data_IF_909979370140
#
_entry.id   IF_909979370140
#
_cell.length_a   1.000
_cell.length_b   1.000
_cell.length_c   1.000
_cell.angle_alpha   90.00
_cell.angle_beta   90.00
_cell.angle_gamma   90.00
#
_symmetry.space_group_name_H-M   'P 1'
#
loop_
_entity.id
_entity.type
_entity.pdbx_description
1 polymer ?
#
# COMPACT_ATOMS: atom_id res chain seq x y z
N UNK A 1 -13.70 15.04 -8.59
CA UNK A 1 -13.85 15.34 -9.76
C UNK A 1 -13.29 16.61 -10.78
N UNK A 2 -13.70 17.29 -10.68
CA UNK A 2 -13.01 18.98 -10.82
C UNK A 2 -11.75 19.20 -10.88
N UNK A 3 -11.21 18.94 -9.11
CA UNK A 3 -10.16 19.24 -8.40
C UNK A 3 -9.07 18.19 -9.31
N UNK A 4 -8.78 16.74 -9.73
CA UNK A 4 -8.16 16.13 -10.49
C UNK A 4 -8.21 16.62 -11.76
N UNK A 5 -9.56 16.77 -12.39
CA UNK A 5 -8.98 17.41 -14.37
C UNK A 5 -8.38 18.69 -14.22
N UNK A 6 -8.58 20.04 -12.97
CA UNK A 6 -7.46 20.92 -12.80
C UNK A 6 -6.16 21.04 -12.46
N UNK A 7 -5.99 19.55 -11.58
CA UNK A 7 -4.53 19.23 -11.24
C UNK A 7 -3.85 18.56 -12.58
N UNK A 8 -5.12 17.64 -13.11
CA UNK A 8 -3.94 17.52 -14.59
C UNK A 8 -3.65 18.27 -15.50
N UNK A 9 -4.56 19.19 -15.62
CA UNK A 9 -4.29 20.70 -16.48
C UNK A 9 -3.13 21.03 -16.24
N UNK A 10 -2.90 21.68 -14.98
CA UNK A 10 -2.17 22.29 -14.42
C UNK A 10 -0.29 21.96 -14.76
N UNK A 11 -0.23 19.88 -14.45
CA UNK A 11 0.76 19.59 -14.14
C UNK A 11 1.51 19.34 -16.14
N UNK A 12 0.11 19.53 -16.98
CA UNK A 12 0.61 19.64 -18.35
C UNK A 12 1.35 20.74 -18.72
N UNK A 13 0.46 22.08 -18.44
CA UNK A 13 1.25 23.12 -18.58
C UNK A 13 3.31 23.59 -18.00
N UNK A 14 3.61 22.41 -17.14
CA UNK A 14 4.85 22.66 -16.37
C UNK A 14 5.98 21.87 -16.97
N UNK A 15 5.41 20.57 -17.84
CA UNK A 15 6.61 19.47 -18.59
C UNK A 15 7.10 20.11 -20.08
N UNK A 16 6.57 21.31 -20.69
CA UNK A 16 6.69 21.73 -21.55
C UNK A 16 8.27 21.85 -21.72
N UNK A 17 9.33 22.34 -20.33
CA UNK A 17 10.42 22.96 -20.28
C UNK A 17 11.95 21.97 -20.49
N UNK A 18 11.35 20.46 -20.26
CA UNK A 18 12.84 19.75 -20.11
C UNK A 18 13.34 19.40 -21.30
N UNK A 19 15.04 19.55 -21.55
CA UNK A 19 15.67 19.08 -22.72
C UNK A 19 15.85 17.34 -22.35
N UNK A 20 15.67 16.61 -23.42
CA UNK A 20 15.95 15.30 -23.35
C UNK A 20 17.30 15.01 -23.33
N UNK A 21 17.88 14.12 -22.37
CA UNK A 21 19.68 13.22 -22.42
C UNK A 21 19.35 12.31 -22.80
N UNK A 22 20.26 11.15 -23.45
CA UNK A 22 20.42 10.35 -23.43
C UNK A 22 20.97 9.44 -22.17
N UNK A 23 20.51 7.80 -21.82
CA UNK A 23 21.41 6.95 -20.79
C UNK A 23 22.24 6.49 -21.31
N UNK A 24 22.92 5.76 -20.17
CA UNK A 24 23.79 4.41 -20.56
C UNK A 24 23.76 3.42 -19.71
N UNK A 25 23.49 2.08 -20.30
CA UNK A 25 24.32 1.07 -20.14
C UNK A 25 24.44 0.15 -19.03
N UNK A 26 23.76 -0.74 -18.90
CA UNK A 26 24.23 -2.19 -18.16
C UNK A 26 25.87 -2.20 -18.15
N UNK A 27 26.37 -2.84 -16.93
CA UNK A 27 27.30 -4.10 -17.56
C UNK A 27 26.84 -5.50 -16.32
N UNK A 28 26.57 -6.63 -16.66
CA UNK A 28 26.54 -7.85 -15.78
C UNK A 28 27.86 -8.22 -15.38
N UNK A 29 27.70 -8.45 -14.12
CA UNK A 29 28.82 -9.39 -13.95
C UNK A 29 28.77 -10.74 -13.00
N UNK A 30 28.65 -12.31 -13.33
CA UNK A 30 28.27 -13.27 -12.43
C UNK A 30 29.08 -13.24 -11.27
N UNK A 31 28.53 -14.23 -10.09
CA UNK A 31 29.55 -15.33 -9.42
C UNK A 31 30.95 -15.44 -8.73
N UNK A 32 30.62 -15.41 -7.27
CA UNK A 32 31.83 -16.20 -7.01
C UNK A 32 31.17 -16.83 -5.28
N UNK A 33 30.99 -18.08 -4.95
CA UNK A 33 30.93 -18.74 -3.84
C UNK A 33 32.03 -19.05 -2.70
N UNK A 34 32.05 -19.35 -1.70
CA UNK A 34 33.46 -19.89 -0.93
C UNK A 34 33.94 -18.56 -0.07
N UNK A 35 33.51 -19.36 0.78
CA UNK A 35 33.47 -20.33 2.71
C UNK A 35 33.72 -19.80 3.82
N UNK A 36 33.30 -20.38 4.76
CA UNK A 36 33.15 -20.00 6.32
C UNK A 36 34.67 -20.50 6.86
N UNK A 37 34.72 -19.80 7.96
CA UNK A 37 35.85 -20.46 8.77
C UNK A 37 35.63 -20.98 10.35
N UNK A 38 35.19 -22.08 11.16
CA UNK A 38 35.17 -22.34 12.01
C UNK A 38 35.78 -21.86 13.58
N UNK A 39 34.98 -21.90 14.74
CA UNK A 39 35.88 -21.79 15.94
C UNK A 39 36.58 -20.81 16.62
N UNK A 40 35.58 -20.60 17.51
CA UNK A 40 35.95 -19.89 19.19
C UNK A 40 37.67 -20.08 19.51
N UNK A 41 38.03 -19.29 20.68
CA UNK A 41 37.39 -19.63 22.12
C UNK A 41 37.27 -18.33 22.55
N UNK A 42 36.62 -18.78 24.15
CA UNK A 42 36.37 -18.40 25.15
C UNK A 42 37.55 -17.80 25.79
N UNK A 43 37.48 -16.79 26.52
CA UNK A 43 37.63 -16.91 28.14
C UNK A 43 37.46 -16.05 29.34
N UNK A 44 37.99 -16.49 30.43
CA UNK A 44 36.89 -16.93 31.56
C UNK A 44 36.34 -15.63 32.58
N UNK A 45 35.66 -15.79 33.33
CA UNK A 45 35.47 -14.33 34.46
C UNK A 45 36.02 -14.67 35.87
N UNK A 46 36.53 -13.52 36.11
CA UNK A 46 36.83 -13.49 37.32
C UNK A 46 37.56 -11.90 38.07
N UNK A 47 37.16 -11.01 38.54
CA UNK A 47 37.97 -10.38 39.83
C UNK A 47 36.58 -9.12 40.19
N UNK A 48 35.74 -9.04 41.22
CA UNK A 48 36.55 -8.95 42.83
C UNK A 48 36.64 -7.70 43.06
N UNK A 49 35.87 -7.34 43.92
CA UNK A 49 35.45 -5.79 44.43
C UNK A 49 36.95 -4.92 44.91
N UNK A 50 36.30 -3.77 44.87
CA UNK A 50 36.56 -3.16 45.74
C UNK A 50 35.64 -1.24 45.55
N UNK A 51 34.92 -1.23 46.63
CA UNK A 51 34.61 0.34 47.05
C UNK A 51 35.32 1.48 47.17
N UNK A 52 34.40 2.47 47.05
CA UNK A 52 34.49 3.76 47.28
C UNK A 52 33.70 4.67 47.94
N UNK A 53 33.09 5.34 48.56
CA UNK A 53 32.07 6.16 49.19
C UNK A 53 32.00 7.15 48.68
N UNK A 54 30.53 7.55 47.96
CA UNK A 54 30.10 8.87 47.74
C UNK A 54 29.01 9.70 48.40
N UNK A 55 28.76 10.18 49.18
CA UNK A 55 27.78 11.05 50.32
C UNK A 55 26.83 10.98 48.59
N UNK A 56 25.88 10.61 49.72
CA UNK A 56 24.15 11.29 49.34
C UNK A 56 23.97 12.66 49.62
N UNK A 57 23.65 12.97 47.95
CA UNK A 57 22.93 14.44 47.96
C UNK A 57 21.43 14.14 47.17
N UNK A 58 20.24 14.37 48.18
CA UNK A 58 19.06 14.52 47.26
C UNK A 58 19.08 14.76 46.05
N UNK A 59 18.92 13.67 45.61
CA UNK A 59 18.90 13.90 43.58
C UNK A 59 16.66 14.48 43.51
N UNK A 60 17.12 16.03 43.36
CA UNK A 60 15.58 15.70 42.91
C UNK A 60 15.39 15.60 41.28
N UNK A 61 14.13 14.06 41.50
CA UNK A 61 13.90 13.69 40.18
C UNK A 61 13.25 14.95 39.30
N UNK A 62 13.79 15.15 38.32
CA UNK A 62 13.00 15.98 37.33
C UNK A 62 11.94 15.12 36.91
N UNK A 63 11.23 16.04 36.94
CA UNK A 63 9.54 15.68 36.59
C UNK A 63 9.44 15.06 35.22
N UNK A 64 8.99 13.25 35.43
CA UNK A 64 9.25 12.50 34.16
C UNK A 64 7.91 13.46 33.31
N UNK A 65 8.46 14.20 32.12
CA UNK A 65 7.52 14.41 31.08
C UNK A 65 7.08 13.20 30.25
N UNK A 66 5.91 13.13 30.16
CA UNK A 66 5.97 12.00 29.19
C UNK A 66 6.53 12.45 27.92
N UNK A 67 7.19 11.17 27.77
CA UNK A 67 7.92 11.05 26.55
C UNK A 67 6.65 11.24 25.22
N UNK A 68 7.13 11.78 24.47
CA UNK A 68 6.17 12.38 23.15
C UNK A 68 5.37 10.61 22.96
N UNK A 69 4.27 10.18 22.97
CA UNK A 69 3.97 8.69 22.49
C UNK A 69 3.98 8.94 20.83
N UNK A 70 5.46 8.70 20.35
CA UNK A 70 5.46 8.54 18.91
C UNK A 70 4.11 7.79 18.38
N UNK A 71 3.41 8.75 17.64
CA UNK A 71 2.18 8.33 16.88
C UNK A 71 2.14 7.00 15.95
N UNK A 72 2.41 5.55 16.52
CA UNK A 72 2.35 4.72 15.69
C UNK A 72 1.16 4.41 14.31
N UNK A 73 2.02 4.39 13.20
CA UNK A 73 1.59 4.71 11.87
C UNK A 73 1.04 3.67 11.88
N UNK A 74 -0.69 3.62 11.44
CA UNK A 74 -1.59 2.30 11.29
C UNK A 74 -0.96 1.29 10.39
N UNK A 75 -0.86 0.04 10.80
CA UNK A 75 -0.49 -0.92 10.14
C UNK A 75 -1.96 -1.82 9.55
N UNK A 76 -2.29 -1.59 7.72
CA UNK A 76 -3.26 -2.32 7.09
C UNK A 76 -3.03 -3.71 6.80
N UNK A 77 -1.81 -4.36 6.95
CA UNK A 77 -1.23 -5.70 6.38
C UNK A 77 -2.14 -6.83 6.91
N UNK A 78 -2.97 -6.73 8.12
CA UNK A 78 -4.27 -7.68 8.48
C UNK A 78 -5.00 -7.70 7.29
N UNK A 79 -5.94 -6.80 6.93
CA UNK A 79 -6.81 -6.77 5.27
C UNK A 79 -6.83 -7.21 4.60
N UNK A 80 -5.11 -6.99 3.37
CA UNK A 80 -5.02 -8.57 2.96
C UNK A 80 -5.09 -9.65 2.65
N UNK A 81 -4.31 -10.41 3.91
CA UNK A 81 -4.30 -11.10 4.60
C UNK A 81 -6.02 -11.57 4.86
N UNK A 82 -6.46 -11.33 5.58
CA UNK A 82 -8.23 -11.65 5.88
C UNK A 82 -8.82 -11.99 4.64
N UNK A 83 -8.54 -11.20 3.58
CA UNK A 83 -9.34 -10.90 2.35
C UNK A 83 -9.19 -12.38 1.31
N UNK A 84 -7.66 -12.62 1.17
CA UNK A 84 -7.03 -13.66 0.98
C UNK A 84 -8.07 -14.86 1.16
N UNK A 85 -7.56 -15.06 2.46
CA UNK A 85 -8.31 -16.20 2.82
C UNK A 85 -9.84 -16.23 2.70
N UNK A 86 -10.67 -15.03 3.41
CA UNK A 86 -12.18 -14.97 2.92
C UNK A 86 -12.23 -15.69 1.73
N UNK A 87 -11.67 -15.02 0.45
CA UNK A 87 -11.52 -15.41 -0.78
C UNK A 87 -10.95 -17.06 -0.92
N UNK A 88 -9.80 -17.29 -0.55
CA UNK A 88 -9.45 -18.77 -0.81
C UNK A 88 -9.61 -19.89 -0.41
N UNK A 89 -9.76 -19.13 0.91
CA UNK A 89 -9.55 -20.72 2.37
C UNK A 89 -10.84 -20.67 2.75
N UNK A 90 -11.51 -19.92 3.13
CA UNK A 90 -12.52 -20.09 4.37
C UNK A 90 -13.94 -20.84 3.80
N UNK A 91 -14.03 -20.95 2.62
CA UNK A 91 -15.29 -21.34 2.07
C UNK A 91 -15.03 -22.81 1.13
N UNK A 92 -13.50 -22.85 0.53
CA UNK A 92 -13.31 -24.04 -0.20
C UNK A 92 -13.71 -25.36 -0.10
N UNK A 93 -14.35 -25.73 0.70
CA UNK A 93 -14.82 -27.14 1.32
C UNK A 93 -16.22 -26.89 1.48
N UNK A 94 -16.54 -26.13 0.87
CA UNK A 94 -18.10 -25.33 0.56
C UNK A 94 -18.53 -26.27 -0.70
N UNK A 95 -20.13 -26.90 -0.29
CA UNK A 95 -20.76 -27.05 -2.13
C UNK A 95 -20.68 -25.60 -2.47
N UNK A 96 -20.73 -25.78 -4.40
CA UNK A 96 -20.40 -24.88 -5.28
C UNK A 96 -21.77 -23.49 -4.78
N UNK A 97 -22.44 -24.40 -4.65
CA UNK A 97 -24.04 -23.87 -4.04
C UNK A 97 -23.60 -22.61 -3.10
N UNK A 98 -23.17 -23.35 -2.20
CA UNK A 98 -23.32 -22.37 -0.88
C UNK A 98 -22.36 -21.80 -1.05
N UNK A 99 -21.20 -21.89 -1.59
CA UNK A 99 -19.89 -20.85 -1.95
C UNK A 99 -20.55 -19.43 -2.92
N UNK A 100 -21.44 -19.60 -3.73
CA UNK A 100 -22.30 -18.67 -4.00
C UNK A 100 -23.09 -17.91 -3.45
N UNK A 101 -23.84 -18.26 -2.46
CA UNK A 101 -24.73 -17.86 -1.27
C UNK A 101 -23.63 -17.11 -0.28
N UNK A 102 -22.29 -17.56 -0.36
CA UNK A 102 -21.58 -16.62 0.52
C UNK A 102 -20.60 -15.56 0.02
N UNK A 103 -20.82 -15.52 -1.19
CA UNK A 103 -20.10 -14.50 -2.44
C UNK A 103 -20.65 -13.00 -1.73
N UNK A 104 -21.60 -13.02 -1.48
CA UNK A 104 -22.19 -11.63 -1.08
C UNK A 104 -21.85 -11.12 0.43
N UNK A 105 -21.70 -12.04 1.33
CA UNK A 105 -20.90 -12.13 2.76
C UNK A 105 -19.62 -11.49 2.30
N UNK A 106 -19.05 -12.20 1.61
CA UNK A 106 -17.38 -11.95 1.63
C UNK A 106 -16.99 -10.45 1.07
N UNK A 107 -17.97 -10.18 0.03
CA UNK A 107 -17.86 -8.81 -0.71
C UNK A 107 -18.54 -8.26 0.36
N UNK A 108 -19.57 -8.33 1.45
CA UNK A 108 -19.37 -6.90 2.23
C UNK A 108 -18.52 -7.34 3.64
N UNK A 109 -18.06 -7.91 3.85
CA UNK A 109 -16.71 -8.21 4.44
C UNK A 109 -15.73 -7.63 4.43
N UNK A 110 -14.92 -7.74 3.22
CA UNK A 110 -13.80 -7.42 2.31
C UNK A 110 -14.16 -5.49 2.03
N UNK A 111 -15.29 -5.53 1.81
CA UNK A 111 -16.05 -4.14 1.88
C UNK A 111 -15.91 -3.01 2.75
N UNK A 112 -16.11 -3.88 3.83
CA UNK A 112 -16.19 -3.77 5.37
C UNK A 112 -14.08 -2.60 5.76
N UNK A 113 -13.36 -3.82 5.19
CA UNK A 113 -12.16 -3.43 5.27
C UNK A 113 -11.24 -2.25 4.44
N UNK A 114 -12.51 -1.94 3.59
CA UNK A 114 -11.90 -1.22 2.38
C UNK A 114 -12.36 0.53 3.00
N UNK A 115 -13.68 0.10 4.01
CA UNK A 115 -14.08 1.35 4.62
C UNK A 115 -13.58 1.61 5.71
N UNK A 116 -12.98 0.41 6.61
CA UNK A 116 -11.90 1.00 7.65
C UNK A 116 -10.59 1.68 7.07
N UNK A 117 -9.84 1.05 6.06
CA UNK A 117 -8.79 1.71 5.97
C UNK A 117 -8.86 2.95 5.37
N UNK A 118 -10.13 3.66 4.59
CA UNK A 118 -10.26 4.91 4.12
C UNK A 118 -10.68 5.91 4.99
N UNK A 119 -11.24 5.25 6.31
CA UNK A 119 -11.66 6.17 6.98
C UNK A 119 -10.40 6.51 7.90
N UNK A 120 -9.57 5.86 8.09
CA UNK A 120 -7.89 6.30 8.89
C UNK A 120 -7.05 6.84 7.77
N UNK A 121 -7.14 6.69 6.02
CA UNK A 121 -5.76 7.40 5.34
C UNK A 121 -7.08 8.83 5.15
N UNK A 122 -8.21 8.94 5.28
CA UNK A 122 -9.51 10.63 5.13
C UNK A 122 -8.43 10.99 6.56
N UNK A 123 -8.35 10.80 7.80
CA UNK A 123 -8.43 11.51 8.96
C UNK A 123 -7.20 12.35 8.58
N UNK A 124 -7.69 13.74 9.17
CA UNK A 124 -6.73 15.25 8.57
C UNK A 124 -5.41 14.68 9.56
N UNK A 125 -5.36 13.96 10.25
CA UNK A 125 -3.78 13.84 11.01
C UNK A 125 -3.51 12.97 10.45
N UNK A 126 -3.60 11.91 9.46
CA UNK A 126 -3.19 10.98 8.54
C UNK A 126 -1.84 11.43 8.33
N UNK A 127 -0.45 10.32 8.25
CA UNK A 127 0.57 10.68 7.98
C UNK A 127 0.90 10.36 6.09
N UNK A 128 1.68 11.14 5.39
CA UNK A 128 2.13 10.24 4.16
C UNK A 128 2.17 8.58 4.16
N UNK A 129 3.13 8.32 5.20
CA UNK A 129 3.30 6.93 5.10
C UNK A 129 2.04 5.83 5.83
N UNK A 130 0.46 6.41 6.32
CA UNK A 130 -0.51 5.91 6.63
C UNK A 130 -1.48 5.71 4.77
N UNK A 131 -1.32 7.08 4.45
CA UNK A 131 -1.90 7.08 2.80
C UNK A 131 -0.77 6.17 1.79
N UNK A 132 0.44 6.02 1.95
CA UNK A 132 1.40 5.20 0.93
C UNK A 132 0.09 3.64 1.58
N UNK A 133 0.43 3.08 2.98
CA UNK A 133 0.43 1.69 3.47
C UNK A 133 -1.17 1.37 3.00
N UNK A 134 -1.99 2.52 3.27
CA UNK A 134 -3.83 2.37 3.02
C UNK A 134 -3.96 1.69 1.50
N UNK A 135 -3.14 3.02 0.33
CA UNK A 135 -3.11 2.18 -1.02
C UNK A 135 -2.76 0.67 -1.34
N UNK A 136 -1.17 0.33 -0.78
CA UNK A 136 -0.89 -0.56 -0.85
C UNK A 136 -1.64 -2.23 -0.20
N UNK A 137 -2.41 -1.46 0.80
CA UNK A 137 -3.08 -2.64 1.31
C UNK A 137 -4.69 -2.70 0.50
N UNK A 138 -5.16 -1.74 -0.23
CA UNK A 138 -5.87 -1.39 -1.23
C UNK A 138 -6.06 -2.29 -2.37
N UNK A 139 -4.83 -2.05 -2.80
CA UNK A 139 -4.43 -2.62 -4.37
C UNK A 139 -4.64 -4.06 -4.00
N UNK A 140 -3.76 -4.77 -2.86
CA UNK A 140 -3.79 -6.30 -2.66
C UNK A 140 -4.52 -6.71 -2.55
N UNK A 141 -5.73 -6.55 -1.81
CA UNK A 141 -7.26 -6.88 -1.55
C UNK A 141 -8.15 -6.67 -3.03
N UNK A 142 -7.61 -5.86 -3.82
CA UNK A 142 -8.15 -5.97 -5.29
C UNK A 142 -7.40 -6.71 -6.32
N UNK A 143 -6.14 -6.97 -6.07
CA UNK A 143 -5.49 -8.01 -6.35
C UNK A 143 -5.98 -9.48 -6.18
N UNK A 144 -5.93 -9.36 -4.93
CA UNK A 144 -6.69 -10.52 -4.55
C UNK A 144 -7.57 -11.38 -5.14
N UNK A 145 -8.64 -10.33 -5.01
CA UNK A 145 -10.34 -10.59 -5.84
C UNK A 145 -10.26 -10.78 -7.11
N UNK A 146 -8.85 -10.63 -8.17
CA UNK A 146 -8.67 -10.40 -9.33
C UNK A 146 -8.14 -12.06 -9.67
N UNK A 147 -7.44 -12.33 -8.57
CA UNK A 147 -7.05 -13.40 -9.14
C UNK A 147 -7.46 -14.62 -8.63
N UNK A 148 -8.85 -14.54 -7.58
CA UNK A 148 -9.37 -15.88 -6.94
C UNK A 148 -10.23 -16.40 -7.87
N UNK A 149 -9.61 -17.52 -8.31
CA UNK A 149 -10.52 -18.52 -9.57
C UNK A 149 -11.81 -19.09 -9.02
N UNK A 150 -11.50 -19.42 -7.65
CA UNK A 150 -13.01 -20.03 -7.23
C UNK A 150 -14.54 -19.02 -7.20
N UNK A 151 -15.25 -19.60 -7.30
CA UNK A 151 -16.89 -19.14 -7.49
C UNK A 151 -17.04 -18.25 -6.73
N UNK A 152 -16.73 -17.90 -5.33
CA UNK A 152 -16.30 -16.53 -4.93
C UNK A 152 -15.71 -15.62 -5.43
N UNK A 153 -14.73 -15.71 -5.62
CA UNK A 153 -14.08 -14.52 -6.77
C UNK A 153 -14.82 -14.12 -8.21
N UNK A 154 -15.06 -15.20 -8.18
CA UNK A 154 -15.67 -15.02 -10.14
C UNK A 154 -17.65 -13.85 -9.90
N UNK A 155 -17.77 -14.32 -8.34
CA UNK A 155 -19.05 -13.51 -7.77
C UNK A 155 -19.23 -12.15 -7.69
N UNK A 156 -17.96 -12.14 -6.53
CA UNK A 156 -17.49 -10.95 -6.63
C UNK A 156 -17.25 -10.03 -7.47
N UNK A 157 -16.62 -10.36 -8.41
CA UNK A 157 -16.11 -9.77 -9.85
C UNK A 157 -17.53 -8.76 -10.51
N UNK A 158 -18.81 -10.00 -10.24
CA UNK A 158 -19.68 -9.70 -11.03
C UNK A 158 -20.78 -8.73 -10.50
N UNK A 159 -19.99 -8.05 -8.69
CA UNK A 159 -20.90 -7.14 -7.79
C UNK A 159 -21.02 -6.14 -7.87
N UNK A 160 -21.64 -5.38 -7.43
CA UNK A 160 -21.33 -3.50 -7.48
C UNK A 160 -19.96 -3.32 -6.77
N UNK A 161 -19.44 -4.03 -6.41
CA UNK A 161 -17.92 -3.51 -5.44
C UNK A 161 -17.28 -3.50 -6.69
N UNK A 162 -17.39 -4.44 -7.48
CA UNK A 162 -16.21 -4.52 -8.54
C UNK A 162 -16.86 -3.46 -10.13
N UNK A 163 -17.84 -3.66 -10.41
CA UNK A 163 -18.86 -3.30 -11.10
C UNK A 163 -19.82 -2.30 -11.25
N UNK A 164 -18.91 -0.89 -11.58
CA UNK A 164 -19.94 0.21 -11.23
C UNK A 164 -21.10 0.17 -12.70
N UNK A 165 -22.35 -0.18 -12.11
CA UNK A 165 -23.50 0.22 -12.66
C UNK A 165 -23.87 1.74 -13.18
N UNK A 166 -23.76 2.45 -12.12
CA UNK A 166 -23.80 4.07 -12.66
C UNK A 166 -22.35 4.93 -12.57
N UNK A 167 -21.94 5.91 -13.50
CA UNK A 167 -20.75 6.53 -13.05
C UNK A 167 -20.44 7.65 -11.66
N UNK A 168 -22.00 7.54 -11.01
CA UNK A 168 -21.60 8.17 -9.52
C UNK A 168 -21.56 7.48 -8.41
N UNK A 169 -22.02 6.30 -8.35
CA UNK A 169 -21.91 5.24 -7.46
C UNK A 169 -20.23 4.87 -6.67
N UNK A 170 -20.00 6.29 -5.32
CA UNK A 170 -18.52 6.19 -5.22
C UNK A 170 -19.21 4.42 -3.82
N UNK A 171 -19.27 4.02 -4.21
CA UNK A 171 -19.66 2.31 -3.62
C UNK A 171 -18.24 1.55 -3.85
N UNK A 172 -17.72 1.28 -5.25
CA UNK A 172 -16.86 0.53 -5.83
C UNK A 172 -15.43 0.58 -5.06
N UNK A 173 -14.80 0.08 -5.04
CA UNK A 173 -13.46 -0.44 -4.44
C UNK A 173 -12.23 0.42 -5.39
N UNK A 174 -12.58 0.34 -5.84
CA UNK A 174 -11.63 1.44 -7.16
C UNK A 174 -11.85 3.00 -7.05
N UNK A 175 -13.29 3.30 -6.55
CA UNK A 175 -13.39 4.66 -6.43
C UNK A 175 -13.11 5.00 -4.40
N UNK A 176 -12.98 3.79 -3.65
CA UNK A 176 -12.38 4.15 -2.61
C UNK A 176 -11.10 4.77 -2.71
N UNK A 177 -10.01 3.70 -3.21
CA UNK A 177 -8.75 3.85 -3.54
C UNK A 177 -8.41 4.94 -4.42
N UNK A 178 -9.34 5.28 -5.19
CA UNK A 178 -9.22 6.97 -5.44
C UNK A 178 -9.58 7.82 -4.73
N UNK A 179 -10.27 7.79 -4.04
CA UNK A 179 -10.81 8.65 -2.31
C UNK A 179 -9.50 8.97 -1.63
N UNK A 180 -8.72 7.73 -1.33
CA UNK A 180 -7.54 8.09 -0.67
C UNK A 180 -6.26 9.17 -1.51
N UNK A 181 -6.82 9.02 -2.79
CA UNK A 181 -5.25 9.57 -3.60
C UNK A 181 -5.95 11.22 -3.45
N UNK A 182 -7.37 11.43 -3.56
CA UNK A 182 -8.16 12.99 -3.74
C UNK A 182 -7.45 13.53 -1.94
N UNK A 183 -7.20 12.66 -1.10
CA UNK A 183 -7.05 13.14 0.19
C UNK A 183 -5.41 13.46 0.31
N UNK A 184 -4.60 13.56 -0.49
CA UNK A 184 -2.82 13.97 -0.84
C UNK A 184 -2.89 15.45 -0.82
N UNK A 185 -2.16 16.11 0.00
CA UNK A 185 -1.58 17.34 -0.17
C UNK A 185 -0.67 17.06 -1.51
N UNK A 186 -0.12 18.66 -1.97
CA UNK A 186 0.86 18.85 -2.81
C UNK A 186 1.92 18.10 -2.17
N UNK A 187 2.48 18.11 -1.20
CA UNK A 187 3.44 17.70 -0.32
C UNK A 187 3.62 15.86 -0.07
N UNK A 188 2.37 15.41 -0.07
CA UNK A 188 2.40 14.17 -0.22
C UNK A 188 2.76 13.07 -2.04
N UNK A 189 2.38 13.88 -2.50
CA UNK A 189 2.30 13.81 -4.27
C UNK A 189 3.92 14.35 -4.30
N UNK A 190 4.38 15.12 -3.66
CA UNK A 190 6.09 15.46 -4.36
C UNK A 190 7.04 14.30 -3.28
N UNK A 191 6.48 14.13 -2.06
CA UNK A 191 6.97 12.81 -1.64
C UNK A 191 6.99 11.55 -1.92
N UNK A 192 5.88 11.13 -3.01
CA UNK A 192 5.39 9.97 -3.48
C UNK A 192 6.29 9.77 -4.79
N UNK A 193 6.71 10.58 -5.79
CA UNK A 193 6.88 10.78 -6.99
C UNK A 193 8.76 10.62 -6.52
N UNK A 194 9.25 11.37 -5.65
CA UNK A 194 10.67 11.09 -5.20
C UNK A 194 10.99 10.09 -4.63
N UNK A 195 10.18 9.08 -3.94
CA UNK A 195 10.21 7.73 -3.83
C UNK A 195 10.21 6.88 -4.49
N UNK A 196 9.02 7.12 -5.52
CA UNK A 196 9.14 6.14 -6.98
C UNK A 196 10.55 6.22 -7.62
N UNK A 197 10.79 7.64 -7.80
CA UNK A 197 12.01 7.58 -8.43
C UNK A 197 13.44 6.89 -7.91
N UNK A 198 13.44 7.04 -6.55
CA UNK A 198 14.51 6.71 -5.61
C UNK A 198 13.76 4.67 -5.85
N UNK A 199 12.98 4.48 -5.56
CA UNK A 199 12.68 2.99 -5.96
C UNK A 199 12.67 2.16 -7.09
N UNK A 200 12.70 2.99 -8.13
CA UNK A 200 12.98 2.39 -9.49
C UNK A 200 11.19 2.29 -9.97
N UNK A 201 10.02 3.10 -9.34
CA UNK A 201 8.86 2.71 -9.81
C UNK A 201 8.05 1.69 -9.55
N UNK A 202 8.44 0.82 -7.78
CA UNK A 202 8.13 -0.34 -7.87
C UNK A 202 6.35 -0.09 -7.50
N UNK A 203 5.88 0.97 -6.98
CA UNK A 203 4.65 0.87 -6.70
C UNK A 203 3.60 1.85 -8.14
N UNK A 204 4.52 1.84 -9.00
CA UNK A 204 3.95 2.36 -10.31
C UNK A 204 3.56 1.12 -11.04
N UNK A 205 4.40 0.09 -11.02
CA UNK A 205 4.47 -1.19 -11.58
C UNK A 205 3.38 -1.91 -11.03
N UNK A 206 3.19 -2.04 -9.84
CA UNK A 206 2.19 -2.51 -9.16
C UNK A 206 0.33 -2.45 -9.76
N UNK A 207 0.97 -1.00 -9.57
CA UNK A 207 -0.66 -0.13 -9.84
C UNK A 207 -0.61 -0.67 -11.41
N UNK A 208 0.10 -0.91 -12.49
CA UNK A 208 0.35 -1.32 -13.74
C UNK A 208 -0.81 -2.62 -13.92
N UNK A 209 0.52 -3.27 -13.28
CA UNK A 209 0.15 -5.03 -12.79
C UNK A 209 -1.83 -5.16 -12.42
N UNK A 210 -1.90 -4.28 -11.44
CA UNK A 210 -3.25 -4.22 -11.21
C UNK A 210 -3.97 -3.60 -12.07
N UNK A 211 -4.04 -2.90 -12.93
CA UNK A 211 -4.58 -2.11 -13.96
C UNK A 211 -4.84 -3.02 -15.16
N UNK A 212 -3.36 -3.63 -15.50
CA UNK A 212 -3.80 -4.70 -16.58
C UNK A 212 -4.77 -6.00 -16.25
N UNK A 213 -4.37 -6.65 -15.02
CA UNK A 213 -5.55 -7.57 -14.30
C UNK A 213 -7.29 -6.68 -14.46
N UNK A 214 -7.30 -5.53 -13.72
CA UNK A 214 -8.43 -5.37 -14.16
C UNK A 214 -9.29 -5.22 -15.68
N UNK A 215 -8.33 -4.51 -16.41
CA UNK A 215 -8.97 -4.57 -17.96
C UNK A 215 -9.17 -5.95 -18.46
N UNK A 216 -8.27 -7.14 -18.10
CA UNK A 216 -9.01 -8.46 -18.50
C UNK A 216 -9.80 -8.88 -17.74
N UNK A 217 -10.04 -8.59 -16.45
CA UNK A 217 -11.64 -8.74 -16.31
C UNK A 217 -12.85 -8.23 -16.14
N UNK A 218 -12.44 -6.74 -16.62
CA UNK A 218 -13.55 -5.87 -17.32
C UNK A 218 -14.13 -5.71 -15.75
N UNK A 219 -13.28 -4.99 -14.92
CA UNK A 219 -13.91 -4.47 -13.62
C UNK A 219 -12.90 -3.72 -13.30
N UNK A 220 -13.42 -2.61 -12.30
CA UNK A 220 -12.82 -1.36 -11.70
C UNK A 220 -12.24 -0.30 -12.81
N UNK A 221 -12.96 0.13 -13.46
CA UNK A 221 -12.97 1.42 -14.68
C UNK A 221 -12.67 2.14 -14.13
N UNK A 222 -12.31 2.82 -12.59
CA UNK A 222 -11.59 4.11 -12.55
C UNK A 222 -10.24 3.96 -12.48
N UNK A 223 -9.42 2.48 -12.63
CA UNK A 223 -8.03 1.82 -12.47
C UNK A 223 -7.13 2.79 -13.39
N UNK A 224 -7.80 3.28 -14.58
CA UNK A 224 -7.41 4.20 -15.66
C UNK A 224 -6.99 5.11 -14.96
N UNK A 225 -8.05 6.01 -14.46
CA UNK A 225 -7.73 7.55 -13.97
C UNK A 225 -7.09 7.22 -12.70
N UNK A 226 -6.88 6.06 -11.71
CA UNK A 226 -5.84 6.00 -10.66
C UNK A 226 -4.47 6.27 -11.12
N UNK A 227 -4.22 5.16 -12.20
CA UNK A 227 -2.80 5.09 -12.81
C UNK A 227 -2.64 6.09 -13.37
N UNK A 228 -3.39 7.26 -14.13
CA UNK A 228 -2.68 8.32 -14.36
C UNK A 228 -2.82 9.37 -13.13
N UNK A 229 -2.90 8.86 -11.82
CA UNK A 229 -2.52 9.87 -10.56
C UNK A 229 -1.17 9.38 -10.12
N UNK A 230 -0.67 8.12 -10.54
CA UNK A 230 0.19 7.32 -9.67
C UNK A 230 1.33 7.12 -10.93
N UNK A 231 0.81 7.53 -12.02
CA UNK A 231 2.42 6.88 -12.98
C UNK A 231 1.99 8.53 -14.03
N UNK A 232 3.44 9.17 -13.77
CA UNK A 232 3.74 10.39 -14.55
C UNK A 232 4.04 10.39 -16.12
N UNK A 233 4.54 8.56 -16.39
CA UNK A 233 4.71 8.25 -17.88
C UNK A 233 3.88 7.84 -18.32
N UNK A 234 2.14 7.52 -18.16
CA UNK A 234 1.52 6.90 -18.88
C UNK A 234 0.68 8.31 -19.59
N UNK A 235 1.38 9.30 -19.82
CA UNK A 235 0.80 10.39 -20.44
C UNK A 235 1.74 10.40 -21.72
N UNK A 236 2.38 9.73 -22.13
CA UNK A 236 3.43 9.99 -23.43
C UNK A 236 2.98 8.81 -24.13
N UNK A 237 2.61 8.10 -24.27
CA UNK A 237 2.10 6.78 -24.50
C UNK A 237 0.28 7.13 -25.29
N UNK A 238 0.24 8.33 -25.25
CA UNK A 238 -1.60 8.26 -25.95
C UNK A 238 -1.29 9.65 -27.09
#
# INVERSE_FOLDING_TARGET
MTRHISRLKANLEKKSDRPSHPGPSHPDHSEARHSLPTHYPHPNPSTENRARHRLSSPVREPASQPLPVMATTPNFDHYPLSASHLLNTAYSSLPVQEQRSKAASVGDEINGFFLAILEEAKNATSTWETKINAMDAMREMMKSVLLADNVIGQEIRKSNYCVSKKRSDGCTWDAKLDAVLDCWTDEDENKYFAEEERNGGVMTGRFRELNGLAKRAKVFKRMKDILMCVDRDVYVDF
#
